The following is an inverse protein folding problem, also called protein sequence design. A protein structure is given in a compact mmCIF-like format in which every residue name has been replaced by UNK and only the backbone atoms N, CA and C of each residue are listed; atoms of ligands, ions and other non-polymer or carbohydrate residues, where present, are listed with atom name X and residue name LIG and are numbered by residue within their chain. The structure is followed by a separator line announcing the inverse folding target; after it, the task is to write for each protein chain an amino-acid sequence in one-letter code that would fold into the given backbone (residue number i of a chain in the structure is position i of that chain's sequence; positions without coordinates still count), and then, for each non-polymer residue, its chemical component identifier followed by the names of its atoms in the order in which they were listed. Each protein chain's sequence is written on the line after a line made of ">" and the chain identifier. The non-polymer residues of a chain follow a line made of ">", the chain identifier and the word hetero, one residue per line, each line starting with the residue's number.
data_IF_597830827483
#
_entry.id   IF_597830827483
#
_cell.length_a   1.000
_cell.length_b   1.000
_cell.length_c   1.000
_cell.angle_alpha   90.00
_cell.angle_beta   90.00
_cell.angle_gamma   90.00
#
_symmetry.space_group_name_H-M   'P 1'
#
loop_
_entity.id
_entity.type
_entity.pdbx_description
1 polymer ?
#
# COMPACT_ATOMS: atom_id res chain seq x y z
N UNK A 1 -16.00 -26.34 -13.26
CA UNK A 1 -15.43 -24.99 -13.36
C UNK A 1 -14.43 -24.51 -12.49
N UNK A 2 -12.91 -24.27 -13.49
CA UNK A 2 -11.87 -23.72 -12.75
C UNK A 2 -11.79 -22.80 -12.58
N UNK A 3 -11.77 -21.66 -10.91
CA UNK A 3 -11.24 -20.57 -11.25
C UNK A 3 -9.65 -19.94 -11.23
N UNK A 4 -10.09 -19.27 -12.15
CA UNK A 4 -8.20 -18.84 -12.65
C UNK A 4 -8.22 -17.17 -12.11
N UNK A 5 -7.36 -17.17 -10.99
CA UNK A 5 -6.96 -15.81 -10.68
C UNK A 5 -5.31 -15.54 -10.99
N UNK A 6 -5.33 -14.20 -11.75
CA UNK A 6 -4.04 -13.68 -12.18
C UNK A 6 -3.16 -12.80 -11.11
N UNK A 7 -1.96 -12.75 -10.61
CA UNK A 7 -1.43 -12.21 -9.95
C UNK A 7 -0.27 -11.43 -10.98
N UNK A 8 -0.40 -9.66 -10.88
CA UNK A 8 0.14 -8.93 -11.91
C UNK A 8 0.78 -7.93 -10.88
N UNK A 9 1.93 -7.56 -10.96
CA UNK A 9 2.75 -6.61 -10.51
C UNK A 9 2.66 -5.37 -11.52
N UNK A 10 2.71 -3.94 -11.21
CA UNK A 10 2.70 -3.18 -11.83
C UNK A 10 4.31 -1.89 -11.78
N UNK A 11 4.87 -1.88 -12.54
CA UNK A 11 5.74 -0.76 -12.71
C UNK A 11 6.00 0.21 -13.11
N UNK A 12 5.05 1.24 -12.52
CA UNK A 12 5.32 2.40 -13.16
C UNK A 12 6.39 3.50 -13.51
N UNK A 13 6.03 4.28 -14.53
CA UNK A 13 6.75 5.05 -14.60
C UNK A 13 7.30 6.61 -14.25
N UNK A 14 8.04 7.36 -14.09
CA UNK A 14 7.77 8.42 -13.89
C UNK A 14 6.19 9.57 -13.36
N UNK A 15 5.85 9.35 -14.37
CA UNK A 15 4.52 10.30 -14.91
C UNK A 15 3.53 9.24 -13.94
N UNK A 16 3.21 7.91 -13.69
CA UNK A 16 2.18 7.71 -13.04
C UNK A 16 2.71 7.43 -11.90
N UNK A 17 3.94 7.29 -11.41
CA UNK A 17 4.60 7.50 -9.93
C UNK A 17 3.99 8.61 -9.33
N UNK A 18 4.27 9.92 -9.97
CA UNK A 18 3.95 11.21 -9.54
C UNK A 18 1.89 10.82 -9.59
N UNK A 19 1.17 10.62 -10.08
CA UNK A 19 -0.05 10.42 -9.87
C UNK A 19 -0.60 9.69 -8.87
N UNK A 20 -0.18 8.41 -8.91
CA UNK A 20 -0.14 7.17 -7.87
C UNK A 20 -0.27 8.31 -6.15
N UNK A 21 1.10 8.76 -6.13
CA UNK A 21 0.76 9.32 -4.95
C UNK A 21 0.24 10.77 -4.98
N UNK A 22 -0.37 11.24 -5.63
CA UNK A 22 -1.38 12.70 -5.90
C UNK A 22 -2.20 12.20 -5.19
N UNK A 23 -2.90 10.96 -6.42
CA UNK A 23 -3.78 10.24 -5.73
C UNK A 23 -4.50 9.35 -4.32
N UNK A 24 -3.45 8.58 -4.19
CA UNK A 24 -3.34 8.03 -2.54
C UNK A 24 -2.47 7.91 -1.65
N UNK A 25 -1.34 8.77 -2.14
CA UNK A 25 -0.12 8.84 -1.69
C UNK A 25 -0.29 9.25 0.43
N UNK A 26 -1.58 10.39 0.46
CA UNK A 26 -1.73 10.79 1.82
C UNK A 26 -2.38 9.83 2.36
N UNK A 27 -3.30 9.17 1.87
CA UNK A 27 -3.96 7.88 2.47
C UNK A 27 -3.02 6.83 2.94
N UNK A 28 -2.04 6.58 2.18
CA UNK A 28 -1.40 5.63 2.06
C UNK A 28 -0.19 6.26 3.52
N UNK A 29 0.07 7.08 3.47
CA UNK A 29 1.57 7.65 4.44
C UNK A 29 0.77 7.05 6.03
N UNK A 30 -0.79 7.83 5.93
CA UNK A 30 -1.57 8.12 7.19
C UNK A 30 -1.62 6.57 7.71
N UNK A 31 -2.00 5.70 7.14
CA UNK A 31 -2.30 3.97 7.60
C UNK A 31 -0.95 3.34 7.49
N UNK A 32 0.03 3.36 6.64
CA UNK A 32 1.30 2.87 7.32
C UNK A 32 1.90 3.69 8.95
N UNK A 33 1.88 4.86 8.94
CA UNK A 33 2.27 5.37 10.19
C UNK A 33 1.22 4.63 11.27
N UNK A 34 0.10 4.61 11.36
CA UNK A 34 -0.80 4.07 12.53
C UNK A 34 -0.55 2.28 12.65
N UNK A 35 -0.77 1.93 11.23
CA UNK A 35 -0.31 0.72 11.12
C UNK A 35 0.96 0.33 11.93
N UNK A 36 2.34 0.93 11.70
CA UNK A 36 3.81 1.13 12.57
C UNK A 36 3.27 1.43 14.31
N UNK A 37 2.92 2.05 14.49
CA UNK A 37 2.16 2.42 15.83
C UNK A 37 1.42 1.02 16.27
N UNK A 38 0.64 0.38 15.97
CA UNK A 38 -0.13 -0.65 16.54
C UNK A 38 0.96 -2.17 16.09
N UNK A 39 1.47 -2.16 15.56
CA UNK A 39 2.59 -3.61 15.49
C UNK A 39 3.95 -3.09 16.60
N UNK A 40 3.76 -1.90 17.05
CA UNK A 40 4.93 -1.71 18.49
C UNK A 40 3.82 -2.01 19.45
N UNK A 41 2.68 -1.44 19.55
CA UNK A 41 2.04 -1.86 20.93
C UNK A 41 2.09 -3.21 21.22
N UNK A 42 1.24 -3.79 19.81
CA UNK A 42 0.95 -5.77 20.15
C UNK A 42 2.60 -6.04 20.58
N UNK A 43 3.48 -5.87 20.15
CA UNK A 43 4.64 -6.32 20.26
C UNK A 43 5.47 -6.04 21.84
N UNK A 44 4.83 -5.08 22.69
CA UNK A 44 5.19 -4.55 24.13
C UNK A 44 4.08 -5.61 24.90
N UNK A 45 2.91 -6.44 24.03
CA UNK A 45 1.70 -7.03 25.11
C UNK A 45 2.60 -8.78 24.98
#
# INVERSE_FOLDING_TARGET
>A
MMNKAYKFRIYPNQAQAILINKTIGCSRFVFNYFLSLWDHAYKET
#
